data_IF_579820631796
#
_entry.id   IF_579820631796
#
_cell.length_a   1.000
_cell.length_b   1.000
_cell.length_c   1.000
_cell.angle_alpha   90.00
_cell.angle_beta   90.00
_cell.angle_gamma   90.00
#
_symmetry.space_group_name_H-M   'P 1'
#
loop_
_entity.id
_entity.type
_entity.pdbx_description
1 polymer ?
#
# COMPACT_ATOMS: atom_id res chain seq x y z
N UNK A 1 14.79 9.21 0.59
CA UNK A 1 13.42 7.99 0.82
C UNK A 1 12.44 8.44 1.10
N UNK A 2 13.06 7.95 3.07
CA UNK A 2 12.56 7.44 4.05
C UNK A 2 11.45 9.20 4.17
N UNK A 3 11.87 10.17 3.91
CA UNK A 3 10.96 11.31 4.03
C UNK A 3 9.96 11.22 3.36
N UNK A 4 10.51 11.12 2.65
CA UNK A 4 8.92 10.99 1.40
C UNK A 4 8.07 10.45 1.65
N UNK A 5 8.63 8.92 1.84
CA UNK A 5 7.59 7.85 2.79
C UNK A 5 6.43 8.40 3.54
N UNK A 6 7.63 8.97 4.46
CA UNK A 6 6.37 9.89 5.88
C UNK A 6 5.40 10.53 5.39
N UNK A 7 5.67 11.90 4.55
CA UNK A 7 5.41 12.36 3.80
C UNK A 7 3.80 11.85 2.91
N UNK A 8 4.46 10.57 2.31
CA UNK A 8 2.95 10.06 2.04
C UNK A 8 2.40 9.22 2.76
N UNK A 9 2.51 8.90 4.21
CA UNK A 9 1.82 8.18 5.39
C UNK A 9 1.36 8.93 6.17
N UNK A 10 1.95 10.45 6.24
CA UNK A 10 1.01 11.94 6.50
C UNK A 10 0.01 12.03 5.69
N UNK A 11 -0.27 12.12 5.00
CA UNK A 11 -1.46 11.92 3.79
C UNK A 11 -2.21 11.44 3.25
N UNK A 12 -1.72 9.89 3.62
CA UNK A 12 -2.55 8.70 3.72
C UNK A 12 -3.48 8.86 5.14
N UNK A 13 -2.94 8.91 6.02
CA UNK A 13 -3.61 9.08 7.74
C UNK A 13 -4.73 10.17 7.52
N UNK A 14 -3.83 11.62 6.92
CA UNK A 14 -5.34 12.81 7.14
C UNK A 14 -6.54 12.07 5.89
N UNK A 15 -6.08 11.83 4.99
CA UNK A 15 -6.86 11.19 3.99
C UNK A 15 -8.06 10.40 4.89
N UNK A 16 -7.80 9.41 5.05
CA UNK A 16 -8.37 8.39 5.86
C UNK A 16 -9.13 9.04 7.21
N UNK A 17 -8.69 9.48 7.96
CA UNK A 17 -9.09 10.04 8.95
C UNK A 17 -10.83 10.90 8.80
N UNK A 18 -10.91 11.48 7.35
CA UNK A 18 -11.67 12.63 6.98
C UNK A 18 -12.97 11.85 6.98
N UNK A 19 -14.15 13.14 8.00
CA UNK A 19 -15.42 12.71 8.07
C UNK A 19 -16.06 12.52 6.61
N UNK A 20 -15.63 12.85 5.88
CA UNK A 20 -16.44 12.68 4.58
C UNK A 20 -16.05 11.38 4.10
N UNK A 21 -16.15 10.24 4.42
CA UNK A 21 -15.74 8.88 3.72
C UNK A 21 -14.81 8.93 2.98
N UNK A 22 -15.23 7.63 2.19
CA UNK A 22 -14.16 7.34 0.97
C UNK A 22 -15.26 8.01 0.09
N UNK A 23 -14.57 8.34 -1.24
CA UNK A 23 -14.84 9.02 -2.61
C UNK A 23 -14.44 8.20 -3.28
N UNK A 24 -14.88 8.34 -4.65
CA UNK A 24 -14.42 7.78 -5.87
C UNK A 24 -12.81 7.94 -6.62
N UNK A 25 -12.13 7.36 -7.05
CA UNK A 25 -10.90 7.06 -7.38
C UNK A 25 -9.96 8.45 -7.78
N UNK A 26 -10.88 9.39 -8.83
CA UNK A 26 -10.66 10.60 -9.29
C UNK A 26 -10.55 11.95 -8.45
N UNK A 27 -10.66 11.44 -7.30
CA UNK A 27 -10.41 12.57 -6.21
C UNK A 27 -9.49 12.46 -5.02
N UNK A 28 -8.71 11.08 -5.26
CA UNK A 28 -7.82 11.10 -4.40
C UNK A 28 -6.36 10.98 -4.87
N UNK A 29 -5.64 12.65 -4.28
CA UNK A 29 -4.54 12.65 -4.58
C UNK A 29 -3.23 11.85 -4.18
N UNK A 30 -3.48 11.66 -2.29
CA UNK A 30 -2.66 10.79 -1.57
C UNK A 30 -2.28 9.55 -2.14
N UNK A 31 -3.31 8.59 -2.63
CA UNK A 31 -3.61 7.27 -3.23
C UNK A 31 -3.08 7.18 -4.41
N UNK A 32 -3.15 8.51 -5.02
CA UNK A 32 -2.33 8.28 -6.44
C UNK A 32 -0.70 8.60 -6.36
N UNK A 33 -0.46 9.56 -5.60
CA UNK A 33 0.88 9.90 -5.00
C UNK A 33 0.83 8.52 -4.20
N UNK A 34 0.48 7.67 -3.58
CA UNK A 34 1.27 6.24 -2.97
C UNK A 34 1.77 5.45 -4.03
N UNK A 35 0.86 5.27 -5.39
CA UNK A 35 0.77 4.69 -6.22
C UNK A 35 2.67 4.84 -7.17
N UNK A 36 2.53 6.41 -7.03
CA UNK A 36 3.64 6.40 -8.32
C UNK A 36 5.26 6.57 -7.20
N UNK A 37 5.01 6.90 -6.00
CA UNK A 37 5.97 6.77 -5.08
C UNK A 37 6.37 5.23 -4.62
N UNK A 38 5.69 4.30 -4.88
CA UNK A 38 5.91 2.67 -4.85
C UNK A 38 6.45 2.26 -6.39
N UNK A 39 5.66 2.69 -8.04
CA UNK A 39 6.68 2.58 -8.77
C UNK A 39 8.17 3.24 -8.92
N UNK A 40 8.24 4.33 -7.83
CA UNK A 40 9.78 4.89 -8.09
C UNK A 40 10.83 4.02 -7.02
N UNK A 41 10.20 3.12 -6.25
CA UNK A 41 10.86 2.57 -5.10
C UNK A 41 10.34 1.12 -4.43
N UNK A 42 9.55 0.63 -5.04
CA UNK A 42 9.24 -0.62 -5.18
C UNK A 42 10.03 -1.57 -5.97
N UNK A 43 10.01 -2.97 -5.58
CA UNK A 43 10.73 -3.80 -6.50
C UNK A 43 10.17 -4.22 -7.63
N UNK A 44 11.09 -4.27 -8.55
CA UNK A 44 10.94 -4.15 -10.15
C UNK A 44 10.59 -5.48 -10.91
N UNK A 45 10.37 -6.61 -10.39
CA UNK A 45 10.61 -7.50 -10.65
C UNK A 45 10.01 -8.72 -9.15
N UNK A 46 8.92 -9.47 -9.86
CA UNK A 46 8.65 -9.94 -8.62
C UNK A 46 7.15 -10.98 -9.34
N UNK A 47 7.31 -12.47 -9.57
CA UNK A 47 5.96 -13.09 -10.40
C UNK A 47 4.67 -13.54 -9.35
N UNK A 48 4.27 -11.95 -9.47
CA UNK A 48 2.61 -11.36 -8.71
C UNK A 48 1.67 -12.39 -9.17
N UNK A 49 1.36 -12.45 -10.72
CA UNK A 49 0.08 -13.23 -10.87
C UNK A 49 0.32 -14.64 -10.00
N UNK A 50 1.13 -15.11 -9.80
CA UNK A 50 1.43 -17.18 -9.20
C UNK A 50 1.17 -16.86 -7.93
N UNK A 51 1.60 -15.74 -7.30
CA UNK A 51 2.18 -15.86 -5.80
C UNK A 51 1.09 -15.59 -4.83
N UNK A 52 0.07 -17.10 -4.96
CA UNK A 52 -0.56 -17.10 -4.27
C UNK A 52 -0.78 -16.91 -2.62
N UNK A 53 0.44 -17.44 -1.77
CA UNK A 53 1.15 -16.81 -0.64
C UNK A 53 0.72 -15.21 -0.07
N UNK A 54 1.09 -14.90 -1.45
CA UNK A 54 0.70 -12.95 -0.97
C UNK A 54 -0.92 -12.76 -1.11
N UNK A 55 -1.49 -13.56 -1.64
CA UNK A 55 -3.06 -13.44 -2.21
C UNK A 55 -3.52 -13.66 -0.96
N UNK A 56 -3.65 -15.00 -0.03
CA UNK A 56 -3.95 -15.66 0.99
C UNK A 56 -3.71 -14.71 2.13
N UNK A 57 -2.39 -13.99 1.79
CA UNK A 57 -2.20 -12.82 2.79
C UNK A 57 -2.43 -11.61 3.00
N UNK A 58 -2.56 -11.61 2.46
CA UNK A 58 -3.76 -9.87 1.95
C UNK A 58 -4.86 -10.03 2.10
N UNK A 59 -5.65 -11.52 1.99
CA UNK A 59 -7.03 -12.08 2.75
C UNK A 59 -6.87 -11.62 4.23
N UNK A 60 -6.23 -12.54 4.54
CA UNK A 60 -6.36 -12.24 5.96
C UNK A 60 -5.27 -11.56 6.86
N UNK A 61 -5.03 -10.06 5.93
CA UNK A 61 -4.32 -9.24 6.57
C UNK A 61 -5.25 -7.99 7.78
N UNK A 62 -4.95 -8.70 8.91
CA UNK A 62 -4.86 -7.41 10.13
C UNK A 62 -4.25 -6.92 10.76
N UNK A 63 -4.39 -5.93 11.44
CA UNK A 63 -3.22 -4.76 11.80
C UNK A 63 -1.81 -5.53 12.59
N UNK A 64 -2.45 -6.52 13.60
CA UNK A 64 -1.46 -7.52 14.39
C UNK A 64 -0.15 -7.75 13.05
N UNK A 65 -1.45 -8.58 11.88
CA UNK A 65 -0.07 -9.79 10.74
C UNK A 65 0.45 -8.27 10.20
N UNK A 66 -0.12 -7.08 10.25
CA UNK A 66 0.90 -6.33 9.33
C UNK A 66 2.30 -5.84 10.13
N UNK A 67 2.05 -5.91 11.21
CA UNK A 67 3.13 -5.32 13.01
C UNK A 67 4.46 -6.34 12.69
N UNK A 68 3.99 -7.73 11.93
CA UNK A 68 4.78 -8.97 11.92
C UNK A 68 5.53 -8.67 10.44
N UNK A 69 5.32 -8.27 9.46
CA UNK A 69 5.60 -8.35 8.11
C UNK A 69 6.85 -7.73 8.41
N UNK A 70 7.78 -8.42 7.30
CA UNK A 70 9.31 -7.67 6.75
C UNK A 70 9.33 -6.79 6.10
N UNK A 71 9.98 -6.38 5.50
CA UNK A 71 10.25 -4.78 4.47
C UNK A 71 9.95 -5.94 3.01
N UNK A 72 10.35 -7.09 2.72
CA UNK A 72 10.59 -7.41 1.44
C UNK A 72 8.87 -8.29 1.45
N UNK A 73 8.20 -9.04 2.05
CA UNK A 73 7.03 -9.05 2.27
C UNK A 73 6.39 -8.05 2.12
N UNK A 74 6.39 -7.02 2.68
CA UNK A 74 5.31 -5.41 2.98
C UNK A 74 5.67 -5.04 1.34
N UNK A 75 6.83 -4.94 1.01
CA UNK A 75 6.69 -4.06 -0.36
C UNK A 75 6.38 -5.28 -1.87
N UNK A 76 6.32 -6.66 -1.43
CA UNK A 76 6.01 -7.58 -2.54
C UNK A 76 3.98 -7.50 -2.74
N UNK A 77 3.65 -6.90 -1.43
CA UNK A 77 2.51 -6.90 -1.08
C UNK A 77 1.78 -6.14 -1.92
N UNK A 78 2.41 -4.57 -1.74
CA UNK A 78 1.86 -3.40 -2.33
C UNK A 78 2.65 -3.28 -3.92
N UNK A 79 3.33 -3.68 -4.20
CA UNK A 79 3.62 -4.02 -5.26
C UNK A 79 2.82 -4.86 -6.40
N UNK A 80 2.38 -5.80 -5.80
CA UNK A 80 1.37 -6.79 -6.18
C UNK A 80 0.00 -6.43 -6.37
N UNK A 81 -0.53 -5.42 -5.88
CA UNK A 81 -1.66 -5.22 -5.26
C UNK A 81 -1.65 -3.54 -6.60
N UNK A 82 -0.80 -3.37 -6.11
CA UNK A 82 -0.69 -1.98 -7.57
C UNK A 82 -0.62 -2.59 -9.12
N UNK A 83 0.05 -3.91 -9.43
CA UNK A 83 0.14 -4.01 -9.95
C UNK A 83 -1.12 -5.06 -11.05
N UNK A 84 -1.84 -5.45 -9.97
CA UNK A 84 -3.13 -5.95 -10.00
C UNK A 84 -4.09 -5.12 -10.36
N UNK A 85 -4.16 -4.10 -9.90
CA UNK A 85 -5.04 -2.54 -10.86
C UNK A 85 -4.91 -2.43 -12.62
N UNK A 86 -3.64 -2.93 -12.99
CA UNK A 86 -3.93 -2.47 -14.40
C UNK A 86 -5.06 -3.70 -15.16
N UNK A 87 -5.26 -4.74 -14.17
CA UNK A 87 -5.46 -5.80 -15.00
C UNK A 87 -7.22 -5.99 -13.90
N UNK A 88 -7.37 -5.45 -12.74
CA UNK A 88 -8.62 -5.55 -11.88
C UNK A 88 -8.58 -4.12 -11.95
N UNK A 89 -9.44 -3.17 -12.10
CA UNK A 89 -9.95 -1.75 -11.83
C UNK A 89 -10.67 -1.54 -10.96
N UNK A 90 -9.65 -0.89 -9.71
CA UNK A 90 -10.49 -0.46 -8.17
C UNK A 90 -9.71 -1.92 -7.09
N UNK A 91 -8.45 -2.45 -7.35
CA UNK A 91 -8.30 -3.41 -5.96
C UNK A 91 -7.27 -1.93 -5.58
N UNK A 92 -6.39 -1.18 -5.57
CA UNK A 92 -5.85 -0.34 -5.13
C UNK A 92 -6.44 0.31 -4.53
N UNK A 93 -8.07 1.07 -4.68
CA UNK A 93 -8.72 1.70 -4.08
C UNK A 93 -9.13 1.00 -2.73
N UNK A 94 -9.96 -0.09 -3.18
CA UNK A 94 -10.55 -1.01 -2.32
C UNK A 94 -9.75 -1.41 -1.18
N UNK A 95 -8.25 -1.52 -1.32
CA UNK A 95 -6.81 -1.33 -0.61
C UNK A 95 -7.04 -0.50 0.46
N UNK A 96 -7.26 0.76 0.45
CA UNK A 96 -7.48 2.14 1.03
C UNK A 96 -8.74 2.29 1.62
N UNK A 97 -9.64 1.54 0.74
CA UNK A 97 -10.93 2.16 1.72
C UNK A 97 -11.30 1.15 2.70
N UNK A 98 -10.58 -0.43 2.80
CA UNK A 98 -10.84 -1.17 4.09
C UNK A 98 -9.74 -1.12 4.83
N UNK A 99 -8.79 0.27 4.93
CA UNK A 99 -7.91 0.54 5.34
C UNK A 99 -6.30 -0.16 5.84
N UNK A 100 -6.39 -1.34 4.64
CA UNK A 100 -5.14 -1.95 4.47
C UNK A 100 -4.09 -1.36 3.62
N UNK A 101 -4.43 -0.59 2.82
CA UNK A 101 -3.43 0.43 2.55
C UNK A 101 -2.63 1.39 3.05
N UNK A 102 -3.03 2.11 4.52
CA UNK A 102 -2.65 2.65 5.16
C UNK A 102 -1.35 1.52 5.93
N UNK A 103 -2.08 0.94 6.78
CA UNK A 103 -1.46 0.13 7.37
C UNK A 103 0.06 -0.60 6.78
N UNK A 104 -0.13 -1.17 5.69
CA UNK A 104 0.91 -1.12 4.84
C UNK A 104 2.40 -0.48 4.76
N UNK A 105 1.36 0.79 4.00
CA UNK A 105 2.89 1.86 4.11
C UNK A 105 3.19 2.27 5.09
N UNK A 106 2.87 2.56 6.22
CA UNK A 106 3.10 2.60 7.84
C UNK A 106 4.32 1.72 7.88
N UNK A 107 3.95 0.11 7.82
CA UNK A 107 5.08 -0.89 7.89
C UNK A 107 6.12 -0.87 7.10
N UNK A 108 5.96 -0.22 6.01
CA UNK A 108 6.84 -0.12 5.07
C UNK A 108 7.99 1.41 5.50
N UNK A 109 7.27 2.43 6.55
CA UNK A 109 8.30 3.46 7.11
C UNK A 109 9.03 3.01 8.01
N UNK A 110 8.35 2.14 8.83
CA UNK A 110 9.13 1.35 9.93
C UNK A 110 10.10 1.07 9.63
N UNK A 111 10.30 0.01 8.53
CA UNK A 111 11.34 -0.73 7.69
C UNK A 111 12.26 -0.52 7.15
N UNK A 112 12.14 1.20 7.08
CA UNK A 112 13.12 1.85 5.59
C UNK A 112 13.94 2.43 6.91
N UNK A 113 15.44 2.01 7.01
CA UNK A 113 16.24 2.68 7.39
C UNK A 113 16.67 4.22 7.32
N UNK A 114 16.50 4.84 8.22
CA UNK A 114 17.74 6.22 8.57
C UNK A 114 18.15 6.37 7.46
N UNK A 115 18.35 7.11 6.21
CA UNK A 115 19.25 7.08 5.37
C UNK A 115 20.47 8.54 6.30
#
# INVERSE_FOLDING_TARGET
MREGLAAIVEKLRSHMSSPRGWAPAEEHPPVSEAMDFLRDHGPLAHDWPNWRAGADLYAELTPERVATLDRQTTLMLLTSLAREERFCDGTWDRMFECGKGVWLFERWLELTPAT
#
